data_IF_318607239727
#
_entry.id   IF_318607239727
#
_cell.length_a   1.000
_cell.length_b   1.000
_cell.length_c   1.000
_cell.angle_alpha   90.00
_cell.angle_beta   90.00
_cell.angle_gamma   90.00
#
_symmetry.space_group_name_H-M   'P 1'
#
loop_
_entity.id
_entity.type
_entity.pdbx_description
1 polymer ?
#
# COMPACT_ATOMS: atom_id res chain seq x y z
N UNK A 1 -24.72 24.80 -16.73
CA UNK A 1 -24.91 24.80 -15.29
C UNK A 1 -25.01 23.61 -14.61
N UNK A 2 -25.23 22.75 -14.72
CA UNK A 2 -24.91 20.96 -13.89
C UNK A 2 -23.33 20.83 -13.61
N UNK A 3 -23.07 20.78 -15.02
CA UNK A 3 -20.97 20.66 -14.76
C UNK A 3 -20.79 21.57 -14.13
N UNK A 4 -20.74 23.13 -14.28
CA UNK A 4 -20.28 23.46 -13.51
C UNK A 4 -20.75 23.61 -11.63
N UNK A 5 -22.00 23.67 -11.37
CA UNK A 5 -22.59 22.99 -10.27
C UNK A 5 -21.89 22.03 -9.04
N UNK A 6 -21.27 20.77 -10.48
CA UNK A 6 -20.67 19.44 -9.79
C UNK A 6 -19.36 19.90 -9.65
N UNK A 7 -18.53 20.69 -10.39
CA UNK A 7 -17.17 21.46 -10.19
C UNK A 7 -17.03 22.09 -8.94
N UNK A 8 -17.55 22.70 -8.88
CA UNK A 8 -17.87 23.58 -7.65
C UNK A 8 -18.53 22.41 -6.16
N UNK A 9 -19.23 21.94 -6.49
CA UNK A 9 -19.34 21.09 -5.13
C UNK A 9 -17.85 19.95 -5.14
N UNK A 10 -17.09 19.35 -5.83
CA UNK A 10 -16.16 18.75 -6.11
C UNK A 10 -15.20 19.74 -5.14
N UNK A 11 -15.19 20.80 -5.42
CA UNK A 11 -13.90 21.55 -4.41
C UNK A 11 -14.88 21.75 -2.55
N UNK A 12 -15.70 21.73 -2.50
CA UNK A 12 -15.89 22.24 -1.51
C UNK A 12 -16.85 20.98 -0.36
N UNK A 13 -16.76 19.40 -1.10
CA UNK A 13 -17.16 18.37 -0.09
C UNK A 13 -16.10 17.96 0.95
N UNK A 14 -16.22 17.65 2.24
CA UNK A 14 -14.88 16.99 3.02
C UNK A 14 -13.93 16.13 1.75
N UNK A 15 -12.69 16.05 1.98
CA UNK A 15 -11.80 15.15 2.04
C UNK A 15 -11.95 13.83 2.28
N UNK A 16 -12.54 13.56 3.28
CA UNK A 16 -13.01 12.24 4.29
C UNK A 16 -14.08 12.31 5.05
N UNK A 17 -14.89 11.15 4.77
CA UNK A 17 -16.45 11.18 5.43
C UNK A 17 -16.53 9.80 5.31
N UNK A 18 -17.10 9.09 7.07
CA UNK A 18 -17.28 8.18 7.36
C UNK A 18 -16.62 6.92 7.57
N UNK A 19 -15.27 7.46 7.51
CA UNK A 19 -14.01 6.92 8.24
C UNK A 19 -13.30 6.38 6.56
N UNK A 20 -13.59 6.54 5.48
CA UNK A 20 -13.45 6.68 4.19
C UNK A 20 -12.79 8.24 3.78
N UNK A 21 -11.83 8.04 3.38
CA UNK A 21 -10.73 9.64 2.78
C UNK A 21 -10.94 9.36 1.18
N UNK A 22 -9.97 10.05 0.64
CA UNK A 22 -10.22 10.70 -0.99
C UNK A 22 -11.03 10.91 -1.27
N UNK A 23 -12.54 11.93 -0.96
CA UNK A 23 -13.44 11.89 -1.83
C UNK A 23 -13.24 12.63 -2.37
N UNK A 24 -12.61 13.77 -2.67
CA UNK A 24 -12.36 14.37 -3.56
C UNK A 24 -11.73 14.16 -4.64
N UNK A 25 -10.71 13.31 -4.45
CA UNK A 25 -10.11 12.93 -5.67
C UNK A 25 -10.72 11.69 -6.37
N UNK A 26 -11.78 10.77 -6.12
CA UNK A 26 -12.56 10.13 -6.52
C UNK A 26 -13.75 11.22 -7.57
N UNK A 27 -13.83 12.16 -6.94
CA UNK A 27 -14.92 12.69 -7.85
C UNK A 27 -14.64 14.00 -8.64
N UNK A 28 -13.30 14.31 -8.44
CA UNK A 28 -12.51 15.22 -9.58
C UNK A 28 -12.50 14.48 -10.86
N UNK A 29 -12.45 13.47 -11.37
CA UNK A 29 -12.86 12.94 -12.65
C UNK A 29 -14.34 13.21 -13.03
N UNK A 30 -15.17 13.53 -12.66
CA UNK A 30 -16.97 14.25 -13.02
C UNK A 30 -16.84 15.11 -13.57
N UNK A 31 -16.07 16.33 -13.20
CA UNK A 31 -16.35 17.61 -13.97
C UNK A 31 -15.86 17.47 -15.37
N UNK A 32 -14.72 16.28 -15.73
CA UNK A 32 -13.78 16.56 -16.92
C UNK A 32 -15.11 15.86 -18.00
N UNK A 33 -15.59 14.63 -17.60
CA UNK A 33 -16.06 14.24 -18.20
C UNK A 33 -17.50 14.40 -18.51
N UNK A 34 -18.11 15.76 -17.69
CA UNK A 34 -19.27 16.26 -17.93
C UNK A 34 -18.81 17.13 -18.88
N UNK A 35 -17.36 18.04 -18.90
CA UNK A 35 -16.95 18.75 -19.96
C UNK A 35 -16.72 17.88 -21.29
N UNK A 36 -16.29 17.01 -21.21
CA UNK A 36 -16.29 16.45 -22.28
C UNK A 36 -17.49 15.82 -23.22
N UNK A 37 -18.12 15.64 -22.35
CA UNK A 37 -19.80 15.12 -22.92
C UNK A 37 -20.18 16.65 -23.16
N UNK A 38 -20.26 17.49 -22.49
CA UNK A 38 -20.66 18.98 -23.41
C UNK A 38 -20.56 19.36 -24.76
N UNK A 39 -18.97 19.51 -24.52
CA UNK A 39 -18.17 19.69 -26.04
C UNK A 39 -18.78 18.97 -27.09
N UNK A 40 -19.11 17.82 -26.53
CA UNK A 40 -18.96 16.58 -27.79
C UNK A 40 -20.69 16.72 -28.67
N UNK A 41 -21.74 17.53 -27.24
CA UNK A 41 -23.13 17.93 -27.61
C UNK A 41 -23.28 19.18 -28.08
N UNK A 42 -22.38 20.29 -27.81
CA UNK A 42 -22.45 21.67 -27.85
C UNK A 42 -22.65 21.82 -29.77
N UNK A 43 -23.19 22.60 -30.29
CA UNK A 43 -23.68 22.52 -31.54
C UNK A 43 -22.39 23.87 -32.57
N UNK A 44 -22.13 23.43 -33.45
CA UNK A 44 -21.32 23.88 -34.10
C UNK A 44 -19.64 24.05 -33.80
N UNK A 45 -19.01 23.63 -33.10
CA UNK A 45 -17.88 23.73 -32.70
C UNK A 45 -16.91 22.24 -33.22
N UNK A 46 -17.05 22.68 -34.35
CA UNK A 46 -15.92 21.19 -35.04
C UNK A 46 -14.72 21.39 -35.07
N UNK A 47 -14.11 22.90 -34.95
CA UNK A 47 -12.67 23.23 -35.35
C UNK A 47 -12.19 22.75 -33.28
N UNK A 48 -13.41 23.42 -32.16
CA UNK A 48 -12.71 22.90 -31.03
C UNK A 48 -12.70 21.35 -30.45
N UNK A 49 -13.80 20.83 -31.45
CA UNK A 49 -13.83 19.16 -30.71
C UNK A 49 -13.07 18.46 -31.77
N UNK A 50 -12.04 18.83 -32.91
CA UNK A 50 -11.34 18.48 -33.20
C UNK A 50 -9.78 19.03 -32.18
N UNK A 51 -9.11 20.39 -31.82
CA UNK A 51 -8.13 19.94 -31.29
C UNK A 51 -8.39 19.59 -29.43
N UNK A 52 -9.69 19.73 -29.71
CA UNK A 52 -9.47 18.76 -27.64
C UNK A 52 -9.25 17.56 -28.17
N UNK A 53 -9.47 16.66 -29.04
CA UNK A 53 -9.60 15.20 -28.90
C UNK A 53 -8.31 15.17 -29.40
N UNK A 54 -7.35 16.33 -30.58
CA UNK A 54 -6.06 15.75 -30.62
C UNK A 54 -5.17 16.29 -29.54
N UNK A 55 -5.54 17.01 -28.36
CA UNK A 55 -4.52 17.25 -27.31
C UNK A 55 -5.17 16.32 -26.57
N UNK A 56 -5.98 15.82 -26.17
CA UNK A 56 -6.86 14.55 -25.15
C UNK A 56 -6.02 13.42 -25.50
N UNK A 57 -5.89 12.81 -26.83
CA UNK A 57 -4.88 12.10 -27.75
C UNK A 57 -3.50 12.21 -26.88
N UNK A 58 -3.19 13.22 -27.50
CA UNK A 58 -1.46 13.08 -27.10
C UNK A 58 -1.26 13.00 -25.36
N UNK A 59 -2.06 13.84 -24.73
CA UNK A 59 -2.58 13.61 -23.07
C UNK A 59 -2.62 12.43 -22.62
N UNK A 60 -3.01 11.71 -23.33
CA UNK A 60 -3.64 9.85 -22.89
C UNK A 60 -2.19 9.49 -23.27
N UNK A 61 -1.73 9.05 -24.48
CA UNK A 61 -0.65 8.41 -24.95
C UNK A 61 0.20 8.98 -24.11
N UNK A 62 0.40 10.23 -23.80
CA UNK A 62 1.83 10.54 -22.88
C UNK A 62 1.63 10.09 -21.97
N UNK A 63 0.72 10.33 -21.24
CA UNK A 63 0.04 9.83 -19.60
C UNK A 63 0.29 8.25 -19.01
N UNK A 64 -0.31 7.46 -20.36
CA UNK A 64 0.03 6.16 -21.05
C UNK A 64 1.28 5.58 -20.78
N UNK A 65 1.93 5.98 -21.87
CA UNK A 65 3.52 5.98 -21.72
C UNK A 65 4.54 6.22 -20.31
N UNK A 66 4.21 7.25 -19.38
CA UNK A 66 4.41 7.53 -17.95
C UNK A 66 3.77 6.59 -17.15
N UNK A 67 2.37 5.94 -17.08
CA UNK A 67 1.93 5.29 -16.30
C UNK A 67 2.61 3.78 -16.63
N UNK A 68 3.08 3.11 -18.18
CA UNK A 68 3.44 2.01 -18.50
C UNK A 68 5.08 2.26 -17.85
N UNK A 69 5.40 2.81 -17.80
CA UNK A 69 6.99 3.13 -17.06
C UNK A 69 7.52 2.86 -15.41
N UNK A 70 6.50 3.18 -14.91
CA UNK A 70 6.23 3.12 -13.44
C UNK A 70 5.68 1.93 -13.44
N UNK A 71 4.80 1.21 -14.03
CA UNK A 71 3.82 0.05 -13.53
C UNK A 71 5.06 -1.14 -14.06
N UNK A 72 5.75 -1.05 -15.65
CA UNK A 72 7.29 -1.96 -15.17
C UNK A 72 8.43 -2.01 -14.18
N UNK A 73 8.56 -0.61 -14.02
CA UNK A 73 9.38 -0.91 -12.32
C UNK A 73 9.12 -1.35 -11.05
N UNK A 74 7.38 -1.30 -11.00
CA UNK A 74 7.09 -1.75 -9.60
C UNK A 74 6.94 -3.24 -10.08
N UNK A 75 6.59 -4.11 -11.25
CA UNK A 75 6.24 -5.16 -11.39
C UNK A 75 7.64 -5.93 -11.00
N UNK A 76 8.85 -5.31 -10.73
CA UNK A 76 10.00 -5.76 -10.13
C UNK A 76 9.87 -6.27 -8.61
N UNK A 77 9.45 -4.75 -8.20
CA UNK A 77 9.06 -5.14 -6.35
C UNK A 77 7.98 -6.34 -6.41
N UNK A 78 6.81 -6.24 -7.20
CA UNK A 78 5.70 -7.49 -6.97
C UNK A 78 6.69 -8.88 -7.14
N UNK A 79 7.00 -8.90 -7.99
CA UNK A 79 8.28 -9.84 -8.20
C UNK A 79 8.94 -10.50 -7.21
N UNK A 80 10.04 -9.53 -6.34
CA UNK A 80 10.35 -10.25 -4.99
C UNK A 80 9.21 -10.99 -4.09
N UNK A 81 8.01 -9.96 -3.77
CA UNK A 81 7.14 -10.58 -3.37
C UNK A 81 6.73 -11.88 -3.35
N UNK A 82 6.39 -12.44 -5.05
CA UNK A 82 5.73 -13.48 -4.94
C UNK A 82 6.71 -14.67 -5.35
N UNK A 83 8.34 -13.96 -5.67
CA UNK A 83 9.08 -15.52 -5.15
C UNK A 83 9.54 -15.95 -4.15
N UNK A 84 8.93 -15.07 -2.89
CA UNK A 84 9.10 -15.16 -1.76
C UNK A 84 7.65 -16.07 -0.77
N UNK A 85 6.65 -15.65 -1.52
CA UNK A 85 5.43 -16.75 -1.07
C UNK A 85 5.68 -17.73 -0.79
N UNK A 86 6.24 -18.65 -2.03
CA UNK A 86 6.58 -19.96 -1.48
C UNK A 86 6.65 -20.47 0.09
N UNK A 87 7.62 -19.48 0.35
CA UNK A 87 8.53 -19.94 1.82
C UNK A 87 7.11 -19.77 3.08
N UNK A 88 6.23 -19.02 3.37
CA UNK A 88 4.72 -18.82 3.77
C UNK A 88 3.72 -20.08 3.46
N UNK A 89 4.14 -21.52 4.73
CA UNK A 89 2.81 -22.09 4.71
C UNK A 89 1.53 -21.80 5.13
N UNK A 90 0.63 -22.49 4.63
CA UNK A 90 -0.73 -21.63 4.84
C UNK A 90 -1.45 -22.18 6.28
N UNK A 91 -2.25 -21.21 6.67
CA UNK A 91 -2.78 -21.28 8.21
C UNK A 91 -2.00 -20.46 8.68
N UNK A 92 -0.80 -19.61 8.57
CA UNK A 92 0.30 -18.94 9.01
C UNK A 92 0.10 -17.52 9.46
N UNK A 93 -0.16 -16.98 10.07
CA UNK A 93 0.08 -15.56 10.22
C UNK A 93 1.79 -14.86 10.14
N UNK A 94 1.31 -13.30 8.90
CA UNK A 94 2.67 -12.75 8.51
C UNK A 94 2.57 -11.33 9.11
N UNK A 95 3.80 -10.76 9.36
CA UNK A 95 3.16 -9.27 9.44
C UNK A 95 5.01 -8.68 8.66
N UNK A 96 4.69 -7.96 7.62
CA UNK A 96 5.44 -6.99 7.08
C UNK A 96 6.27 -5.90 8.12
N UNK A 97 7.12 -5.34 7.74
CA UNK A 97 8.19 -4.52 8.47
C UNK A 97 8.93 -3.97 7.22
N UNK A 98 8.08 -2.77 6.70
CA UNK A 98 8.33 -2.10 6.17
C UNK A 98 9.49 -0.63 6.58
N UNK A 99 10.84 -0.96 6.15
CA UNK A 99 12.12 -0.08 6.34
C UNK A 99 11.57 1.66 5.21
N UNK A 100 11.02 1.26 4.39
CA UNK A 100 11.36 2.43 3.44
C UNK A 100 10.49 3.47 3.67
N UNK A 101 9.18 3.59 4.34
CA UNK A 101 8.38 4.63 4.94
C UNK A 101 7.24 5.04 4.05
N UNK A 102 6.64 4.32 3.25
CA UNK A 102 6.05 4.06 1.87
C UNK A 102 6.14 5.20 0.75
N UNK A 103 7.40 5.57 0.98
CA UNK A 103 7.70 7.06 -0.06
C UNK A 103 8.68 6.65 -1.10
N UNK A 104 9.31 5.44 -0.44
CA UNK A 104 10.53 5.15 -0.55
C UNK A 104 10.62 3.60 -1.40
N UNK A 105 11.51 3.62 -2.36
CA UNK A 105 11.61 2.27 -2.86
C UNK A 105 13.17 1.87 -1.92
N UNK A 106 12.93 0.29 -2.38
CA UNK A 106 14.29 0.14 -1.55
C UNK A 106 15.25 0.09 -1.60
N UNK A 107 15.54 0.99 -3.08
CA UNK A 107 16.75 1.61 -3.66
C UNK A 107 16.62 2.90 -3.01
N UNK A 108 15.82 3.72 -2.43
CA UNK A 108 16.07 4.85 -1.83
C UNK A 108 15.40 5.78 -2.76
N UNK A 109 14.75 5.15 -3.98
CA UNK A 109 14.47 6.14 -5.03
C UNK A 109 12.65 6.81 -4.27
N UNK A 110 12.64 8.08 -4.76
CA UNK A 110 11.51 8.92 -4.04
C UNK A 110 10.19 7.94 -4.75
N UNK A 111 9.37 7.48 -4.08
CA UNK A 111 7.97 6.86 -5.00
C UNK A 111 6.77 7.87 -4.59
N UNK A 112 6.38 7.80 -5.60
CA UNK A 112 4.40 8.37 -5.47
C UNK A 112 3.85 7.81 -4.67
N UNK A 113 3.14 8.74 -3.87
CA UNK A 113 2.70 7.76 -2.60
C UNK A 113 1.24 7.49 -3.66
N UNK A 114 0.47 7.66 -4.52
CA UNK A 114 -0.39 7.55 -5.51
C UNK A 114 -0.20 6.14 -5.85
N UNK A 115 0.90 6.34 -6.40
CA UNK A 115 1.86 4.98 -6.99
C UNK A 115 2.13 4.00 -6.04
N UNK A 116 2.34 3.99 -4.63
CA UNK A 116 2.93 2.98 -3.39
C UNK A 116 1.84 1.69 -4.04
N UNK A 117 3.01 0.73 -4.54
CA UNK A 117 2.27 -0.59 -5.29
C UNK A 117 2.56 -1.67 -3.98
N UNK A 118 3.63 -1.36 -3.25
CA UNK A 118 4.12 -2.22 -1.91
C UNK A 118 3.35 -2.01 -0.44
N UNK A 119 2.86 -1.20 0.14
CA UNK A 119 1.99 -0.98 0.76
C UNK A 119 1.19 -1.79 0.99
N UNK A 120 0.76 -2.41 0.05
CA UNK A 120 -0.08 -4.00 0.59
C UNK A 120 0.11 -5.07 -0.51
N UNK A 121 1.72 -5.35 -0.98
CA UNK A 121 2.18 -6.06 -2.47
C UNK A 121 1.95 -7.31 -1.01
N UNK A 122 1.83 -7.28 -0.14
CA UNK A 122 1.69 -8.80 1.09
C UNK A 122 0.14 -9.29 1.02
N UNK A 123 -1.05 -8.37 0.48
CA UNK A 123 -2.23 -8.55 0.20
C UNK A 123 -2.47 -9.25 -0.78
N UNK A 124 -1.67 -9.42 -1.70
CA UNK A 124 -1.97 -10.40 -2.71
C UNK A 124 -1.38 -11.83 -2.20
N UNK A 125 -1.25 -12.21 -1.17
CA UNK A 125 -0.30 -13.28 -1.02
C UNK A 125 -1.52 -13.83 -0.24
N UNK A 126 -2.60 -13.58 0.42
CA UNK A 126 -3.65 -14.03 1.30
C UNK A 126 -4.76 -14.17 0.10
N UNK A 127 -4.66 -13.60 -0.60
CA UNK A 127 -5.49 -14.04 -2.33
C UNK A 127 -4.93 -15.78 -2.70
N UNK A 128 -3.79 -15.44 -2.94
CA UNK A 128 -3.52 -17.02 -3.48
C UNK A 128 -3.16 -17.87 -2.65
N UNK A 129 -2.84 -17.82 -1.00
CA UNK A 129 -2.60 -18.74 0.08
C UNK A 129 -3.33 -18.72 0.82
N UNK A 130 -4.15 -19.02 2.11
CA UNK A 130 -4.93 -19.23 3.56
C UNK A 130 -3.49 -18.41 4.32
N UNK A 131 -3.25 -16.85 4.04
CA UNK A 131 -2.13 -16.59 5.06
C UNK A 131 -3.17 -15.63 6.42
N UNK A 132 -2.71 -14.90 7.23
CA UNK A 132 -3.46 -14.18 7.91
C UNK A 132 -2.26 -12.48 7.87
N UNK A 133 -2.91 -11.75 6.85
CA UNK A 133 -1.77 -10.52 6.82
C UNK A 133 -2.20 -9.87 8.31
N UNK A 134 -1.29 -9.20 8.97
CA UNK A 134 -1.46 -8.40 10.43
C UNK A 134 -1.26 -7.04 9.57
N UNK A 135 -0.97 -6.99 8.79
CA UNK A 135 -0.99 -5.08 8.12
C UNK A 135 -2.12 -4.75 7.56
N UNK A 136 -3.15 -5.48 7.71
CA UNK A 136 -4.31 -5.29 6.40
C UNK A 136 -5.51 -4.47 7.62
N UNK A 137 -4.81 -3.44 7.43
CA UNK A 137 -5.89 -2.07 8.23
C UNK A 137 -7.70 -2.41 8.25
N UNK A 138 -7.96 -2.60 7.21
CA UNK A 138 -9.54 -2.52 6.48
C UNK A 138 -10.02 -3.29 7.16
N UNK A 139 -9.62 -4.68 7.93
CA UNK A 139 -9.71 -5.46 9.14
C UNK A 139 -9.64 -5.05 10.40
N UNK A 140 -9.44 -3.90 10.81
CA UNK A 140 -9.47 -3.45 12.13
C UNK A 140 -10.46 -2.32 12.29
N UNK A 141 -11.24 -1.81 10.82
CA UNK A 141 -12.30 -0.88 10.57
C UNK A 141 -13.70 -1.15 9.96
N UNK A 142 -14.51 -0.10 10.67
CA UNK A 142 -16.08 -0.92 10.45
C UNK A 142 -16.23 -0.97 9.32
N UNK A 143 -15.35 -0.06 8.08
CA UNK A 143 -15.95 -0.22 7.07
C UNK A 143 -16.05 -1.39 6.01
N UNK A 144 -15.10 -2.43 6.17
CA UNK A 144 -14.96 -3.51 5.46
C UNK A 144 -15.47 -4.72 6.04
N UNK A 145 -15.85 -5.75 5.26
CA UNK A 145 -16.86 -7.14 5.52
C UNK A 145 -15.85 -7.86 5.90
N UNK A 146 -14.52 -7.94 6.26
CA UNK A 146 -13.11 -8.66 6.51
C UNK A 146 -12.96 -7.89 7.58
N UNK A 147 -12.33 -8.68 9.22
CA UNK A 147 -12.33 -8.24 10.59
C UNK A 147 -11.66 -9.41 11.42
N UNK A 148 -10.70 -8.84 12.26
CA UNK A 148 -9.96 -9.35 13.26
C UNK A 148 -11.08 -9.73 13.97
N UNK A 149 -10.52 -10.86 14.81
CA UNK A 149 -11.51 -10.72 16.34
C UNK A 149 -10.67 -9.91 17.21
N UNK A 150 -11.46 -9.05 18.24
CA UNK A 150 -11.15 -7.82 18.55
C UNK A 150 -9.62 -8.20 19.57
N UNK A 151 -9.78 -9.38 20.41
CA UNK A 151 -8.54 -10.29 21.14
C UNK A 151 -7.45 -10.68 20.16
N UNK A 152 -7.41 -10.51 18.91
CA UNK A 152 -6.11 -11.39 18.06
C UNK A 152 -6.09 -9.81 17.06
N UNK A 153 -6.80 -8.10 17.24
CA UNK A 153 -6.33 -7.45 15.90
C UNK A 153 -5.21 -6.86 16.08
N UNK A 154 -4.45 -6.45 15.32
CA UNK A 154 -3.21 -6.22 15.28
C UNK A 154 -3.24 -4.75 15.75
N UNK A 155 -3.67 -3.91 15.29
CA UNK A 155 -3.71 -2.33 15.69
C UNK A 155 -4.63 -2.28 16.69
N UNK A 156 -5.25 -3.20 17.31
CA UNK A 156 -5.02 -3.20 19.24
C UNK A 156 -3.79 -3.53 20.04
N UNK A 157 -3.29 -4.70 19.84
CA UNK A 157 -2.46 -5.36 20.47
C UNK A 157 -1.46 -5.56 20.04
N UNK A 158 -0.42 -4.77 18.54
CA UNK A 158 0.86 -4.83 18.63
C UNK A 158 0.87 -3.30 18.32
N UNK A 159 2.09 -2.45 19.25
CA UNK A 159 1.97 -1.19 19.54
C UNK A 159 3.24 -1.41 18.26
N UNK A 160 3.03 0.32 17.92
CA UNK A 160 4.03 0.81 16.74
C UNK A 160 2.83 0.87 15.82
N UNK A 161 1.63 0.42 15.41
CA UNK A 161 0.85 0.71 14.62
C UNK A 161 0.07 2.06 14.40
N UNK A 162 1.27 2.87 15.37
CA UNK A 162 0.19 4.72 15.19
C UNK A 162 -0.09 4.94 13.60
N UNK A 163 -1.09 6.11 13.65
CA UNK A 163 -1.97 6.38 12.31
C UNK A 163 -0.87 7.07 11.85
N UNK A 164 0.70 7.12 11.67
CA UNK A 164 1.25 7.12 10.76
C UNK A 164 2.43 6.31 10.28
N UNK A 165 2.27 5.96 9.19
CA UNK A 165 2.59 5.06 7.83
C UNK A 165 4.24 4.78 7.81
N UNK A 166 4.40 5.97 8.77
CA UNK A 166 6.02 6.46 8.16
C UNK A 166 6.99 5.53 9.43
N UNK A 167 6.82 4.72 10.03
CA UNK A 167 7.18 4.26 11.16
C UNK A 167 6.99 2.51 11.41
N UNK A 168 7.85 1.93 10.95
CA UNK A 168 8.01 0.48 10.85
C UNK A 168 7.08 0.24 12.29
N UNK A 169 6.20 -1.11 12.42
CA UNK A 169 6.02 -1.66 13.53
C UNK A 169 7.01 -1.71 14.64
N UNK A 170 7.26 -0.84 15.50
CA UNK A 170 8.71 -0.70 16.38
C UNK A 170 8.79 -1.81 17.84
N UNK A 171 7.42 -2.12 18.28
CA UNK A 171 7.68 -2.20 19.70
C UNK A 171 7.79 -3.78 20.24
N UNK A 172 7.01 -4.76 19.52
CA UNK A 172 6.84 -6.14 20.28
C UNK A 172 5.97 -7.00 19.62
N UNK A 173 6.38 -7.23 18.36
CA UNK A 173 5.32 -8.33 17.12
C UNK A 173 6.07 -9.59 18.27
N UNK A 174 7.60 -9.71 18.95
CA UNK A 174 7.82 -11.03 19.41
C UNK A 174 7.57 -11.34 20.70
N UNK A 175 6.68 -10.63 21.51
CA UNK A 175 6.20 -10.98 22.83
C UNK A 175 4.28 -10.28 22.63
N UNK A 176 3.80 -10.03 21.44
CA UNK A 176 2.51 -10.41 21.19
C UNK A 176 1.33 -10.71 21.99
N UNK A 177 1.77 -12.47 21.70
CA UNK A 177 1.30 -13.55 22.37
C UNK A 177 1.09 -13.46 24.00
N UNK A 178 1.87 -12.74 24.31
CA UNK A 178 2.08 -12.52 25.87
C UNK A 178 0.85 -12.08 26.49
N UNK A 179 -0.04 -10.97 25.37
CA UNK A 179 -1.56 -9.80 25.83
C UNK A 179 -2.32 -10.42 25.12
N UNK A 180 -1.86 -11.46 23.76
CA UNK A 180 -3.45 -11.66 23.22
C UNK A 180 -2.67 -12.65 22.28
N UNK A 181 -3.56 -12.84 21.53
CA UNK A 181 -4.17 -14.31 20.63
C UNK A 181 -2.96 -13.76 19.27
N UNK A 182 -2.25 -13.49 19.17
CA UNK A 182 -1.57 -12.77 18.23
C UNK A 182 -0.41 -13.77 18.38
N UNK A 183 0.13 -14.50 17.41
CA UNK A 183 1.23 -15.09 17.30
C UNK A 183 1.53 -14.69 15.70
N UNK A 184 3.07 -14.00 15.88
CA UNK A 184 3.48 -13.52 14.27
C UNK A 184 4.44 -14.66 13.49
N UNK A 185 4.04 -15.36 13.00
CA UNK A 185 4.43 -17.22 12.66
C UNK A 185 5.83 -16.41 11.74
N UNK A 186 5.46 -15.30 10.92
CA UNK A 186 6.66 -14.91 9.76
C UNK A 186 6.64 -13.41 9.97
N UNK A 187 7.79 -12.99 9.92
CA UNK A 187 8.10 -11.39 9.75
C UNK A 187 8.74 -11.12 8.55
N UNK A 188 7.78 -10.45 7.80
CA UNK A 188 8.77 -10.08 6.14
C UNK A 188 9.64 -8.45 6.17
N UNK A 189 10.44 -8.76 5.96
CA UNK A 189 11.40 -7.76 6.17
C UNK A 189 11.84 -7.22 4.49
N UNK A 190 11.14 -5.43 4.52
CA UNK A 190 11.10 -5.41 3.25
C UNK A 190 12.17 -3.87 3.14
N UNK A 191 12.89 -3.91 2.57
CA UNK A 191 13.63 -2.38 1.98
C UNK A 191 14.75 -1.90 3.07
N UNK A 192 15.59 -2.83 3.86
CA UNK A 192 16.06 -2.64 4.91
C UNK A 192 17.44 -2.90 4.14
N UNK A 193 17.90 -1.60 4.23
CA UNK A 193 19.30 -1.08 3.41
C UNK A 193 20.42 -1.15 4.59
N UNK A 194 21.25 -1.38 4.31
CA UNK A 194 22.75 -0.58 5.12
C UNK A 194 22.09 0.59 5.64
N UNK A 195 22.02 1.54 5.53
CA UNK A 195 21.46 2.91 6.36
C UNK A 195 20.73 2.51 6.94
N UNK A 196 19.80 1.96 6.57
CA UNK A 196 18.13 1.74 7.71
C UNK A 196 19.03 0.39 8.90
N UNK A 197 19.64 -0.35 8.35
CA UNK A 197 20.82 -1.12 9.56
C UNK A 197 21.55 -0.42 10.70
N UNK A 198 22.11 0.45 10.22
CA UNK A 198 22.65 1.54 10.94
C UNK A 198 21.66 2.22 11.98
N UNK A 199 20.55 2.83 11.56
CA UNK A 199 19.34 3.66 12.20
C UNK A 199 19.14 2.85 13.59
N UNK A 200 19.17 3.86 14.56
CA UNK A 200 19.02 3.81 15.89
C UNK A 200 17.63 3.13 16.49
N UNK A 201 16.30 3.76 15.16
CA UNK A 201 15.17 3.49 14.99
C UNK A 201 15.05 2.03 14.58
N UNK A 202 15.71 1.71 13.91
CA UNK A 202 15.85 0.02 13.43
C UNK A 202 16.24 -1.19 14.67
N UNK A 203 16.81 -0.78 15.40
CA UNK A 203 17.43 -1.75 16.30
C UNK A 203 16.62 -2.71 17.63
N UNK A 204 15.18 -2.18 17.85
CA UNK A 204 14.54 -2.73 18.73
C UNK A 204 13.93 -3.56 17.64
N UNK A 205 13.63 -3.74 15.78
CA UNK A 205 13.21 -4.35 15.15
C UNK A 205 14.23 -5.31 14.66
N UNK A 206 15.60 -5.02 14.87
CA UNK A 206 16.57 -6.09 14.76
C UNK A 206 16.63 -7.28 16.15
N UNK A 207 16.63 -6.45 16.92
CA UNK A 207 16.93 -7.30 18.36
C UNK A 207 16.06 -8.25 18.45
N UNK A 208 14.71 -7.95 18.34
CA UNK A 208 13.44 -8.72 17.88
C UNK A 208 13.31 -10.21 17.28
N UNK A 209 14.02 -9.40 16.06
CA UNK A 209 14.11 -10.64 14.59
C UNK A 209 15.66 -11.66 15.11
N UNK A 210 16.85 -11.15 15.79
CA UNK A 210 17.65 -11.68 16.10
C UNK A 210 17.54 -12.55 17.40
N UNK A 211 16.53 -12.42 18.28
CA UNK A 211 16.07 -13.06 19.46
C UNK A 211 15.49 -13.74 18.71
N UNK A 212 14.20 -13.93 18.31
CA UNK A 212 13.09 -14.70 17.94
C UNK A 212 12.58 -15.37 16.94
N UNK A 213 13.42 -14.58 16.27
CA UNK A 213 13.33 -15.55 14.36
C UNK A 213 14.80 -15.92 13.71
N UNK A 214 14.40 -16.52 13.12
CA UNK A 214 15.60 -16.92 12.00
C UNK A 214 15.14 -16.44 10.47
N UNK A 215 16.10 -16.53 9.59
CA UNK A 215 15.96 -15.71 8.23
C UNK A 215 15.80 -17.61 7.52
N UNK A 216 15.14 -17.37 6.78
CA UNK A 216 14.32 -18.31 6.07
C UNK A 216 14.42 -18.34 4.58
N UNK A 217 14.45 -17.18 3.96
CA UNK A 217 14.80 -16.81 2.85
C UNK A 217 14.74 -15.25 2.30
N UNK A 218 15.81 -15.28 1.02
CA UNK A 218 16.04 -13.75 0.83
C UNK A 218 15.21 -13.51 -0.60
N UNK A 219 14.98 -12.61 -0.80
CA UNK A 219 14.67 -12.44 -2.29
C UNK A 219 15.55 -11.88 -3.46
N UNK A 220 15.41 -11.75 -4.48
CA UNK A 220 16.76 -12.26 -5.89
C UNK A 220 17.82 -10.98 -5.40
N UNK A 221 16.98 -9.71 -5.37
CA UNK A 221 18.01 -8.48 -4.86
C UNK A 221 18.05 -8.37 -3.54
N UNK A 222 17.71 -9.01 -2.77
CA UNK A 222 17.65 -9.00 -0.94
C UNK A 222 16.77 -7.60 -0.80
N UNK A 223 15.77 -7.33 -0.95
CA UNK A 223 15.16 -6.30 -0.71
C UNK A 223 13.87 -6.65 0.43
N UNK A 224 13.79 -7.92 -0.24
CA UNK A 224 12.39 -8.46 0.93
C UNK A 224 13.65 -10.04 1.54
N UNK A 225 13.22 -9.96 2.78
CA UNK A 225 13.58 -11.12 3.83
C UNK A 225 12.73 -11.67 4.37
N UNK A 226 12.64 -13.30 4.30
CA UNK A 226 11.58 -13.43 5.25
C UNK A 226 12.09 -14.38 6.44
N UNK A 227 11.53 -14.02 7.93
CA UNK A 227 11.95 -14.60 9.04
C UNK A 227 10.75 -15.67 9.44
N UNK A 228 11.46 -16.69 9.51
CA UNK A 228 10.37 -17.70 10.38
C UNK A 228 10.37 -17.57 12.24
N UNK A 229 9.41 -17.35 12.95
CA UNK A 229 9.53 -17.30 14.76
C UNK A 229 10.21 -19.22 14.84
N UNK A 230 11.40 -18.83 16.00
CA UNK A 230 11.88 -19.87 16.14
C UNK A 230 10.66 -20.66 17.23
N UNK A 231 10.95 -22.25 17.23
CA UNK A 231 10.28 -23.07 18.50
C UNK A 231 10.81 -22.39 19.71
#
# INVERSE_FOLDING_TARGET
MAAVGITVFSYVIPNSTSGGGLAVQRIQLYPYLLFMLWIATAGDWAALRRVTAVVSGIATVGLLGINMYYLHLSSRYVAEFESAMAALPPGRTMLVLDFTGWNLSPEGAHESFRMNFYGHAQSRFVVHRPLVDLNLYQASTPNFPVRYREEMDPYIHLRGSGANAYTPPTDEFLHAGERSGITVDYALVWGLTPQWRSDPAAAPILDQLAQGYELVQGSEHGWLHIYRRKE
#
